data_IF_376808306321
#
_entry.id   IF_376808306321
#
_cell.length_a   1.000
_cell.length_b   1.000
_cell.length_c   1.000
_cell.angle_alpha   90.00
_cell.angle_beta   90.00
_cell.angle_gamma   90.00
#
_symmetry.space_group_name_H-M   'P 1'
#
loop_
_entity.id
_entity.type
_entity.pdbx_description
1 polymer ?
#
# COMPACT_ATOMS: atom_id res chain seq x y z
N UNK A 1 -20.66 -29.39 -14.81
CA UNK A 1 -20.47 -28.47 -16.07
C UNK A 1 -19.84 -27.05 -15.82
N UNK A 2 -18.65 -26.63 -16.36
CA UNK A 2 -17.78 -25.98 -15.92
C UNK A 2 -18.09 -24.55 -16.21
N UNK A 3 -19.04 -24.36 -16.86
CA UNK A 3 -19.36 -22.49 -16.76
C UNK A 3 -20.90 -23.16 -16.62
N UNK A 4 -21.30 -22.35 -15.33
CA UNK A 4 -22.84 -22.08 -14.95
C UNK A 4 -22.86 -21.14 -14.14
N UNK A 5 -22.74 -19.53 -14.54
CA UNK A 5 -22.92 -18.52 -13.80
C UNK A 5 -24.40 -18.69 -13.40
N UNK A 6 -24.66 -18.11 -11.97
CA UNK A 6 -25.84 -17.86 -11.12
C UNK A 6 -25.67 -16.93 -10.54
N UNK A 7 -26.85 -15.99 -10.56
CA UNK A 7 -27.63 -14.82 -9.43
C UNK A 7 -28.49 -15.18 -8.45
N UNK A 8 -28.19 -14.50 -7.55
CA UNK A 8 -29.47 -14.10 -6.45
C UNK A 8 -29.35 -12.44 -6.41
N UNK A 9 -29.98 -12.53 -5.08
CA UNK A 9 -29.90 -10.89 -4.75
C UNK A 9 -29.02 -10.82 -3.71
N UNK A 10 -28.90 -9.73 -3.11
CA UNK A 10 -27.64 -9.69 -2.00
C UNK A 10 -28.06 -9.81 -0.73
N UNK A 11 -27.68 -10.73 0.64
CA UNK A 11 -27.85 -9.80 2.02
C UNK A 11 -26.50 -8.74 2.11
N UNK A 12 -27.88 -8.04 2.87
CA UNK A 12 -27.07 -6.39 3.40
C UNK A 12 -25.64 -6.38 4.21
N UNK A 13 -24.97 -7.92 4.82
CA UNK A 13 -23.61 -7.79 5.55
C UNK A 13 -22.78 -8.03 4.40
N UNK A 14 -22.97 -8.76 2.82
CA UNK A 14 -21.96 -8.69 2.19
C UNK A 14 -21.29 -7.49 1.61
N UNK A 15 -22.22 -6.66 1.27
CA UNK A 15 -21.98 -5.63 0.86
C UNK A 15 -21.24 -4.36 2.17
N UNK A 16 -22.24 -4.29 3.58
CA UNK A 16 -22.16 -3.64 4.57
C UNK A 16 -20.88 -4.16 5.12
N UNK A 17 -20.69 -5.44 5.98
CA UNK A 17 -19.78 -5.74 6.80
C UNK A 17 -18.20 -6.52 5.58
N UNK A 18 -18.42 -6.76 4.26
CA UNK A 18 -17.27 -7.53 3.74
C UNK A 18 -16.85 -7.10 2.71
N UNK A 19 -17.82 -6.04 2.38
CA UNK A 19 -16.73 -5.09 0.92
C UNK A 19 -16.94 -3.53 1.56
N UNK A 20 -17.62 -3.18 2.38
CA UNK A 20 -17.44 -1.86 3.09
C UNK A 20 -16.51 -2.01 4.36
N UNK A 21 -16.44 -3.37 5.01
CA UNK A 21 -16.31 -3.42 6.61
C UNK A 21 -15.01 -4.17 6.78
N UNK A 22 -14.43 -5.21 5.40
CA UNK A 22 -12.91 -5.45 5.48
C UNK A 22 -11.69 -4.75 5.01
N UNK A 23 -10.44 -4.87 5.91
CA UNK A 23 -9.41 -4.21 5.89
C UNK A 23 -8.40 -4.30 4.53
N UNK A 24 -8.61 -5.40 3.90
CA UNK A 24 -8.28 -5.64 2.73
C UNK A 24 -9.63 -5.44 1.32
N UNK A 25 -10.52 -4.78 1.62
CA UNK A 25 -11.27 -4.27 0.77
C UNK A 25 -11.47 -3.23 0.83
N UNK A 26 -12.73 -2.09 0.96
CA UNK A 26 -12.78 -0.75 1.24
C UNK A 26 -12.09 -0.25 2.81
N UNK A 27 -12.23 -0.84 3.34
CA UNK A 27 -11.62 -0.37 5.01
C UNK A 27 -12.50 0.99 5.53
N UNK A 28 -13.60 1.12 5.10
CA UNK A 28 -14.28 2.36 5.58
C UNK A 28 -14.48 2.39 6.65
N UNK A 29 -14.77 1.62 7.61
CA UNK A 29 -15.10 1.63 9.02
C UNK A 29 -14.54 2.70 9.77
N UNK A 30 -13.13 3.11 9.82
CA UNK A 30 -12.50 4.05 10.69
C UNK A 30 -12.91 5.85 10.11
N UNK A 31 -12.83 6.03 8.62
CA UNK A 31 -13.16 6.44 8.02
C UNK A 31 -14.71 7.22 8.75
N UNK A 32 -16.02 6.41 8.71
CA UNK A 32 -17.40 6.50 9.21
C UNK A 32 -17.41 6.84 10.33
N UNK A 33 -16.26 5.97 11.38
CA UNK A 33 -16.38 6.62 12.76
C UNK A 33 -16.50 7.97 13.20
N UNK A 34 -15.14 8.04 12.04
CA UNK A 34 -14.65 9.21 12.39
C UNK A 34 -15.72 10.50 12.05
N UNK A 35 -16.11 10.57 10.90
CA UNK A 35 -17.07 11.62 10.83
C UNK A 35 -18.39 11.03 11.73
N UNK A 36 -18.90 9.77 12.47
CA UNK A 36 -19.41 9.95 13.57
C UNK A 36 -19.14 10.88 14.92
N UNK A 37 -17.87 11.33 15.01
CA UNK A 37 -17.43 11.59 16.10
C UNK A 37 -17.26 10.52 17.31
N UNK A 38 -16.48 9.31 16.82
CA UNK A 38 -16.23 8.21 17.83
C UNK A 38 -15.05 8.27 17.99
N UNK A 39 -14.79 7.72 19.34
CA UNK A 39 -13.22 8.02 19.97
C UNK A 39 -12.93 6.32 18.78
N UNK A 40 -11.92 6.78 18.04
CA UNK A 40 -11.47 5.46 17.35
C UNK A 40 -10.19 5.01 18.36
N UNK A 41 -9.24 5.74 19.05
CA UNK A 41 -8.35 5.23 19.69
C UNK A 41 -8.40 4.11 20.47
N UNK A 42 -9.81 3.68 21.11
CA UNK A 42 -9.76 2.56 22.03
C UNK A 42 -10.61 1.64 21.22
N UNK A 43 -10.35 0.65 21.34
CA UNK A 43 -10.80 -0.60 20.97
C UNK A 43 -12.03 -0.80 21.95
N UNK A 44 -12.20 -0.28 23.35
CA UNK A 44 -13.22 -0.63 24.49
C UNK A 44 -14.13 0.16 24.27
N UNK A 45 -14.47 1.50 23.03
CA UNK A 45 -15.20 2.10 22.79
C UNK A 45 -16.58 1.26 21.34
N UNK A 46 -15.74 0.52 21.06
CA UNK A 46 -17.11 -0.16 20.22
C UNK A 46 -16.93 0.10 19.17
N UNK A 47 -15.74 1.48 18.49
CA UNK A 47 -16.46 2.36 17.51
C UNK A 47 -16.72 1.44 16.34
N UNK A 48 -16.15 0.06 15.91
CA UNK A 48 -15.85 -0.41 14.99
C UNK A 48 -17.59 -0.99 15.00
N UNK A 49 -17.78 -1.79 16.16
CA UNK A 49 -19.20 -2.35 15.70
C UNK A 49 -20.53 -1.31 15.57
N UNK A 50 -20.33 0.07 16.47
CA UNK A 50 -21.66 0.98 15.81
C UNK A 50 -20.87 1.38 14.64
N UNK A 51 -19.90 1.87 13.87
CA UNK A 51 -19.56 2.05 12.28
C UNK A 51 -20.06 0.89 11.79
N UNK A 52 -20.06 -0.40 12.05
CA UNK A 52 -20.29 -1.25 11.02
C UNK A 52 -22.16 -1.39 10.81
N UNK A 53 -23.01 -1.09 11.98
CA UNK A 53 -24.37 -1.39 12.19
C UNK A 53 -24.80 -0.13 11.21
N UNK A 54 -24.23 1.23 11.71
CA UNK A 54 -24.48 2.32 10.41
C UNK A 54 -24.21 1.84 8.99
N UNK A 55 -23.19 1.51 8.55
CA UNK A 55 -22.85 1.25 7.41
C UNK A 55 -24.18 -0.01 7.02
N UNK A 56 -24.55 -0.83 7.51
CA UNK A 56 -25.26 -2.07 7.20
C UNK A 56 -26.34 -1.01 7.15
N UNK A 57 -27.09 -0.17 7.66
CA UNK A 57 -27.99 0.16 7.89
C UNK A 57 -28.38 1.16 7.01
N UNK A 58 -27.65 1.79 6.39
CA UNK A 58 -27.59 3.25 5.41
C UNK A 58 -27.44 2.31 3.93
N UNK A 59 -26.83 0.93 3.72
CA UNK A 59 -26.83 0.12 2.61
C UNK A 59 -28.05 -0.86 2.33
N UNK A 60 -28.55 -0.88 3.22
CA UNK A 60 -30.22 -0.96 3.23
C UNK A 60 -31.28 0.07 2.96
N UNK A 61 -30.93 1.08 3.69
CA UNK A 61 -31.51 2.26 3.32
C UNK A 61 -31.57 2.80 1.50
N UNK A 62 -30.28 2.50 1.61
CA UNK A 62 -30.49 2.91 -0.12
C UNK A 62 -30.90 2.25 -1.14
N UNK A 63 -30.65 0.54 -1.03
CA UNK A 63 -31.56 0.26 -1.79
C UNK A 63 -33.11 0.08 -1.98
N UNK A 64 -33.95 0.55 -0.81
CA UNK A 64 -35.05 0.29 -0.42
C UNK A 64 -35.33 1.36 -1.23
N UNK A 65 -34.45 2.77 -0.98
CA UNK A 65 -35.23 3.50 -1.63
C UNK A 65 -35.00 3.88 -3.27
N UNK A 66 -34.17 2.48 -3.54
CA UNK A 66 -33.89 2.61 -4.90
C UNK A 66 -34.83 2.03 -5.80
N UNK A 67 -35.23 0.54 -5.03
CA UNK A 67 -36.45 0.05 -5.51
C UNK A 67 -35.60 -1.31 -5.69
N UNK A 68 -34.62 -1.46 -5.03
CA UNK A 68 -33.85 -2.36 -5.45
C UNK A 68 -33.84 -3.86 -4.21
N UNK A 69 -33.60 -5.02 -5.04
CA UNK A 69 -34.45 -6.32 -4.08
C UNK A 69 -32.90 -5.86 -3.05
N UNK A 70 -32.92 -6.61 -2.02
CA UNK A 70 -32.26 -6.78 -0.97
C UNK A 70 -32.61 -7.44 0.58
N UNK A 71 -32.01 -8.41 0.87
CA UNK A 71 -32.33 -8.94 2.55
C UNK A 71 -31.78 -8.64 3.51
N UNK A 72 -31.94 -8.33 4.75
CA UNK A 72 -31.51 -8.52 5.70
C UNK A 72 -30.79 -9.85 6.21
N UNK A 73 -29.84 -9.85 7.33
CA UNK A 73 -29.60 -10.81 7.99
C UNK A 73 -30.53 -11.50 9.38
N UNK A 74 -31.12 -11.11 9.38
CA UNK A 74 -32.13 -11.63 10.13
C UNK A 74 -33.42 -12.05 9.76
N UNK A 75 -33.73 -11.71 8.63
CA UNK A 75 -34.46 -12.45 7.88
C UNK A 75 -34.15 -13.48 6.87
N UNK A 76 -32.93 -13.32 6.37
CA UNK A 76 -31.93 -14.40 5.95
C UNK A 76 -31.99 -15.54 6.90
N UNK A 77 -31.42 -15.32 8.15
CA UNK A 77 -31.20 -16.48 9.04
C UNK A 77 -32.31 -17.31 9.29
N UNK A 78 -33.87 -16.61 9.81
CA UNK A 78 -35.15 -16.92 9.83
C UNK A 78 -35.77 -17.64 8.82
N UNK A 79 -35.42 -17.32 7.40
CA UNK A 79 -36.11 -18.20 6.37
C UNK A 79 -35.02 -19.16 6.17
N UNK A 80 -33.74 -18.96 6.07
CA UNK A 80 -32.76 -20.35 6.66
C UNK A 80 -33.46 -21.17 7.34
N UNK A 81 -33.79 -21.02 9.05
CA UNK A 81 -33.97 -22.17 9.99
C UNK A 81 -34.93 -22.77 9.30
N UNK A 82 -36.51 -22.22 8.79
CA UNK A 82 -37.86 -22.82 8.41
C UNK A 82 -37.47 -23.58 7.36
N UNK A 83 -36.27 -23.42 6.24
CA UNK A 83 -35.85 -24.41 5.15
C UNK A 83 -35.49 -25.66 6.07
N UNK A 84 -34.47 -24.97 6.99
CA UNK A 84 -33.76 -26.35 7.85
C UNK A 84 -34.67 -27.68 8.62
N UNK A 85 -35.21 -26.81 9.21
CA UNK A 85 -36.83 -27.30 10.01
C UNK A 85 -37.37 -28.51 9.10
N UNK A 86 -37.21 -28.50 7.71
CA UNK A 86 -37.56 -28.99 6.40
C UNK A 86 -37.01 -30.20 6.27
N UNK A 87 -35.73 -29.79 6.61
CA UNK A 87 -34.70 -30.30 6.09
C UNK A 87 -33.96 -31.20 7.58
N UNK A 88 -33.82 -32.38 7.54
CA UNK A 88 -32.91 -33.04 8.77
C UNK A 88 -31.27 -32.13 9.18
N UNK A 89 -30.85 -31.51 10.01
CA UNK A 89 -29.62 -31.21 9.84
C UNK A 89 -28.58 -32.11 9.68
N UNK A 90 -28.19 -32.67 8.95
CA UNK A 90 -26.90 -33.53 8.45
C UNK A 90 -26.30 -33.12 7.37
N UNK A 91 -25.00 -32.69 7.98
CA UNK A 91 -23.99 -32.20 6.73
C UNK A 91 -23.20 -33.28 5.74
N UNK A 92 -24.62 -33.36 4.79
CA UNK A 92 -24.38 -34.37 3.53
C UNK A 92 -23.76 -33.69 1.93
N UNK A 93 -22.83 -34.20 1.22
CA UNK A 93 -22.70 -34.03 -0.05
C UNK A 93 -23.81 -34.67 -0.97
N UNK A 94 -24.96 -34.19 -1.22
CA UNK A 94 -25.69 -35.07 -2.37
C UNK A 94 -25.39 -34.03 -3.49
N UNK A 95 -26.14 -35.00 -4.55
CA UNK A 95 -25.92 -34.84 -6.26
C UNK A 95 -27.41 -34.37 -6.64
N UNK A 96 -27.31 -33.29 -7.36
CA UNK A 96 -26.22 -32.21 -8.08
C UNK A 96 -25.57 -31.13 -7.21
N UNK A 97 -24.66 -30.80 -7.22
CA UNK A 97 -23.92 -30.01 -6.56
C UNK A 97 -22.90 -28.81 -7.04
N UNK A 98 -23.10 -27.76 -6.62
CA UNK A 98 -21.61 -26.76 -7.18
C UNK A 98 -20.44 -26.94 -5.86
N UNK A 99 -19.57 -26.95 -6.81
CA UNK A 99 -18.32 -27.35 -6.96
C UNK A 99 -16.72 -25.92 -7.14
N UNK A 100 -16.20 -25.75 -6.44
CA UNK A 100 -15.17 -25.04 -6.79
C UNK A 100 -13.98 -25.33 -7.48
N UNK A 101 -13.74 -24.74 -8.55
CA UNK A 101 -12.67 -25.01 -9.86
C UNK A 101 -11.32 -24.10 -9.57
N UNK A 102 -10.59 -24.25 -9.65
CA UNK A 102 -9.15 -23.47 -9.87
C UNK A 102 -9.63 -22.28 -11.11
N UNK A 103 -8.53 -21.31 -10.75
CA UNK A 103 -8.95 -20.65 -11.33
C UNK A 103 -7.86 -20.58 -13.02
N UNK A 104 -8.87 -20.39 -14.33
CA UNK A 104 -8.75 -21.19 -15.42
C UNK A 104 -7.43 -20.48 -16.31
N UNK A 105 -7.24 -19.77 -15.66
CA UNK A 105 -5.81 -19.31 -15.82
C UNK A 105 -4.51 -19.90 -15.42
N UNK A 106 -4.35 -20.63 -14.27
CA UNK A 106 -3.23 -21.47 -13.96
C UNK A 106 -3.63 -22.56 -14.58
N UNK A 107 -4.33 -22.98 -15.45
CA UNK A 107 -4.63 -24.56 -16.39
C UNK A 107 -4.66 -23.83 -18.07
N UNK A 108 -5.17 -22.77 -18.22
CA UNK A 108 -5.01 -22.45 -19.31
C UNK A 108 -4.18 -22.21 -20.58
N UNK A 109 -3.53 -23.39 -21.26
CA UNK A 109 -2.64 -23.25 -22.06
C UNK A 109 -2.87 -22.17 -23.41
N UNK A 110 -2.60 -20.99 -23.26
CA UNK A 110 -2.40 -19.80 -24.15
C UNK A 110 -1.91 -20.34 -25.89
N UNK A 111 -3.00 -21.09 -26.44
CA UNK A 111 -2.49 -21.37 -28.08
C UNK A 111 -2.44 -19.79 -28.59
N UNK A 112 -0.74 -20.20 -28.83
CA UNK A 112 -0.08 -19.33 -29.92
C UNK A 112 -0.53 -19.30 -31.06
N UNK A 113 -1.41 -18.82 -31.78
CA UNK A 113 -1.91 -18.54 -33.24
C UNK A 113 -0.73 -18.64 -34.20
N UNK A 114 -0.27 -19.64 -34.59
CA UNK A 114 0.71 -20.06 -35.57
C UNK A 114 0.20 -19.75 -37.53
N UNK A 115 -0.96 -18.58 -37.35
CA UNK A 115 -1.25 -18.08 -38.58
C UNK A 115 -1.35 -16.45 -38.51
N UNK A 116 -0.23 -16.07 -38.73
CA UNK A 116 0.18 -14.64 -38.76
C UNK A 116 1.18 -14.49 -37.82
N UNK A 117 2.28 -14.74 -38.42
CA UNK A 117 3.67 -13.72 -37.93
C UNK A 117 3.40 -12.72 -37.12
N UNK A 118 3.21 -12.37 -36.00
CA UNK A 118 4.12 -11.19 -35.48
C UNK A 118 4.95 -11.83 -33.98
N UNK A 119 5.92 -12.15 -34.53
CA UNK A 119 7.09 -12.22 -33.92
C UNK A 119 7.18 -11.24 -32.91
N UNK A 120 7.08 -11.76 -31.64
CA UNK A 120 6.86 -10.58 -30.32
C UNK A 120 8.55 -9.84 -31.05
N UNK A 121 8.39 -9.30 -31.14
CA UNK A 121 9.37 -7.99 -31.66
C UNK A 121 10.51 -8.04 -29.98
N UNK A 122 11.12 -8.94 -30.15
CA UNK A 122 12.43 -9.10 -29.11
C UNK A 122 12.92 -7.93 -28.92
N UNK A 123 12.52 -6.95 -27.79
CA UNK A 123 12.71 -5.10 -28.04
C UNK A 123 14.06 -5.11 -28.51
N UNK A 124 13.98 -4.57 -29.68
CA UNK A 124 15.89 -4.58 -30.57
C UNK A 124 16.65 -3.85 -29.49
N UNK A 125 17.55 -4.63 -29.39
CA UNK A 125 18.83 -3.99 -28.45
C UNK A 125 18.81 -2.33 -28.88
N UNK A 126 18.75 -1.98 -29.61
CA UNK A 126 18.65 -0.55 -30.63
C UNK A 126 17.07 0.20 -29.84
N UNK A 127 16.08 -0.48 -29.82
CA UNK A 127 14.86 0.10 -28.97
C UNK A 127 14.77 0.19 -27.57
N UNK A 128 15.40 -0.79 -26.74
CA UNK A 128 15.34 -0.67 -25.70
C UNK A 128 16.70 0.38 -25.21
N UNK A 129 17.76 0.81 -25.76
CA UNK A 129 18.91 1.23 -25.96
C UNK A 129 18.06 3.24 -26.17
N UNK A 130 17.29 3.39 -27.09
CA UNK A 130 16.81 4.61 -27.61
C UNK A 130 15.89 4.63 -26.57
N UNK A 131 15.05 4.04 -25.73
CA UNK A 131 13.94 3.91 -24.33
C UNK A 131 15.12 4.45 -23.36
N UNK A 132 15.87 3.61 -22.97
CA UNK A 132 16.88 4.19 -21.82
C UNK A 132 17.31 5.74 -22.00
N UNK A 133 17.82 6.21 -23.17
CA UNK A 133 18.35 7.03 -23.53
C UNK A 133 17.09 8.56 -23.38
N UNK A 134 16.33 8.04 -23.59
CA UNK A 134 15.12 8.87 -23.68
C UNK A 134 14.47 9.15 -22.41
N UNK A 135 14.53 7.98 -21.47
CA UNK A 135 14.21 7.96 -19.94
C UNK A 135 15.28 9.46 -19.06
N UNK A 136 16.50 8.70 -19.36
CA UNK A 136 17.47 9.31 -18.90
C UNK A 136 17.60 10.66 -19.13
N UNK A 137 17.17 11.53 -20.62
CA UNK A 137 16.64 12.29 -21.07
C UNK A 137 15.74 13.26 -20.12
N UNK A 138 14.41 12.84 -20.42
CA UNK A 138 13.69 12.57 -19.37
C UNK A 138 13.70 13.46 -17.82
N UNK A 139 14.54 11.74 -17.31
CA UNK A 139 15.11 12.57 -15.65
C UNK A 139 15.99 13.46 -15.36
N UNK A 140 17.05 13.91 -16.25
CA UNK A 140 17.72 15.01 -16.40
C UNK A 140 16.93 16.05 -16.22
N UNK A 141 15.71 16.13 -17.43
CA UNK A 141 15.36 17.19 -16.99
C UNK A 141 14.20 17.67 -16.13
N UNK A 142 13.56 16.78 -15.30
CA UNK A 142 13.14 16.64 -14.14
C UNK A 142 13.63 16.63 -13.03
N UNK A 143 14.75 16.04 -12.63
CA UNK A 143 16.05 16.37 -11.90
C UNK A 143 16.36 17.86 -11.62
N UNK A 144 16.52 18.16 -12.75
CA UNK A 144 17.54 19.91 -12.91
C UNK A 144 16.50 20.79 -12.46
N UNK A 145 15.12 20.34 -12.18
CA UNK A 145 14.26 21.06 -11.77
C UNK A 145 13.69 20.87 -10.17
N UNK A 146 14.45 20.32 -9.96
CA UNK A 146 14.09 20.08 -8.22
C UNK A 146 15.16 20.39 -7.17
N UNK A 147 15.30 20.68 -5.70
CA UNK A 147 16.05 21.36 -5.15
C UNK A 147 16.75 19.82 -4.66
N UNK A 148 17.92 20.57 -4.32
CA UNK A 148 19.05 19.10 -4.07
C UNK A 148 18.83 18.97 -2.81
N UNK A 149 18.98 17.51 -2.31
CA UNK A 149 19.46 17.83 -0.61
C UNK A 149 20.46 16.55 -0.52
N UNK A 150 20.63 16.45 0.62
CA UNK A 150 22.36 15.71 0.31
C UNK A 150 21.66 15.05 2.30
N UNK A 151 21.52 13.58 2.53
CA UNK A 151 21.03 13.26 2.93
C UNK A 151 22.60 12.17 3.68
N UNK A 152 23.48 12.97 4.74
CA UNK A 152 24.41 12.37 5.41
C UNK A 152 24.16 11.48 6.50
N UNK A 153 24.67 9.79 6.59
CA UNK A 153 24.69 8.88 7.78
C UNK A 153 25.83 8.93 8.38
N UNK A 154 26.30 8.56 9.36
CA UNK A 154 26.55 7.61 10.55
C UNK A 154 26.35 6.68 11.21
N UNK A 155 26.86 5.49 11.26
CA UNK A 155 25.81 4.41 12.11
C UNK A 155 27.06 3.04 12.22
N UNK A 156 27.32 2.88 13.28
CA UNK A 156 28.17 1.59 13.97
C UNK A 156 27.47 0.60 13.22
N UNK A 157 26.26 0.32 13.35
CA UNK A 157 25.37 -1.28 13.38
C UNK A 157 24.09 -0.91 12.52
N UNK A 158 24.55 -0.15 11.47
CA UNK A 158 23.74 -0.29 10.01
C UNK A 158 22.56 0.36 10.61
N UNK A 159 21.90 0.82 11.93
CA UNK A 159 20.61 1.45 12.04
C UNK A 159 20.21 2.60 11.36
N UNK A 160 21.46 3.82 11.31
CA UNK A 160 20.89 5.17 10.96
C UNK A 160 21.09 5.01 9.26
N UNK A 161 22.12 4.23 8.74
CA UNK A 161 21.93 3.94 7.13
C UNK A 161 21.11 3.68 6.93
N UNK A 162 20.05 2.82 7.88
CA UNK A 162 18.65 2.15 7.40
C UNK A 162 17.83 3.21 7.03
N UNK A 163 17.75 4.29 8.70
CA UNK A 163 16.98 5.06 8.04
C UNK A 163 17.19 6.40 7.03
N UNK A 164 18.64 6.40 7.42
CA UNK A 164 19.11 7.04 5.86
C UNK A 164 18.44 7.03 4.61
N UNK A 165 18.49 5.27 4.21
CA UNK A 165 18.10 5.11 2.53
C UNK A 165 16.19 5.22 2.86
N UNK A 166 15.74 5.28 3.93
CA UNK A 166 13.95 4.94 4.00
C UNK A 166 14.11 7.15 3.69
N UNK A 167 14.63 7.99 4.06
CA UNK A 167 14.40 8.73 3.80
C UNK A 167 14.85 9.21 2.97
N UNK A 168 16.06 9.15 1.78
CA UNK A 168 16.00 9.26 0.93
C UNK A 168 14.84 8.62 -0.33
N UNK A 169 14.33 7.58 0.06
CA UNK A 169 13.15 6.70 -0.92
C UNK A 169 12.07 8.37 -0.56
N UNK A 170 11.51 8.35 0.90
CA UNK A 170 10.42 9.67 1.02
C UNK A 170 10.83 10.76 0.57
N UNK A 171 12.05 11.37 -0.10
CA UNK A 171 12.65 12.53 -0.32
C UNK A 171 12.01 12.42 -1.78
N UNK A 172 12.86 11.73 -2.17
CA UNK A 172 12.64 11.33 -3.69
C UNK A 172 11.57 11.54 -4.47
N UNK A 173 10.33 11.66 -3.62
CA UNK A 173 8.79 12.35 -4.41
C UNK A 173 9.14 13.82 -4.98
N UNK A 174 10.04 14.96 -3.93
CA UNK A 174 9.68 15.83 -4.24
C UNK A 174 11.38 16.63 -4.39
N UNK A 175 12.15 16.09 -3.98
CA UNK A 175 13.87 16.55 -4.08
C UNK A 175 14.30 15.89 -4.73
N UNK A 176 15.45 15.49 -4.92
CA UNK A 176 16.54 15.24 -5.78
C UNK A 176 17.57 14.87 -4.70
N UNK A 177 17.68 13.50 -3.94
CA UNK A 177 18.29 13.20 -2.29
C UNK A 177 19.07 12.02 -2.58
N UNK A 178 20.41 12.79 -2.61
CA UNK A 178 21.48 11.62 -2.52
C UNK A 178 21.99 11.15 -1.21
N UNK A 179 22.23 10.27 -0.65
CA UNK A 179 22.52 9.42 0.51
C UNK A 179 23.88 9.21 0.56
N UNK A 180 24.34 9.34 1.39
CA UNK A 180 26.23 9.69 1.15
C UNK A 180 26.85 9.08 2.92
N UNK A 181 27.61 8.27 3.22
CA UNK A 181 28.04 7.69 4.18
C UNK A 181 28.71 9.27 4.49
N UNK A 182 28.86 9.82 5.92
CA UNK A 182 29.95 11.03 6.47
C UNK A 182 31.26 10.74 6.29
N UNK A 183 31.73 9.33 6.13
CA UNK A 183 32.89 9.47 5.65
C UNK A 183 33.81 9.17 4.52
N UNK A 184 32.79 9.17 3.01
CA UNK A 184 32.92 9.61 1.97
C UNK A 184 32.82 10.74 1.60
N UNK A 185 31.84 12.10 2.44
CA UNK A 185 31.74 13.11 2.25
C UNK A 185 32.88 14.05 2.34
N UNK A 186 32.83 14.47 1.20
CA UNK A 186 33.88 16.01 1.02
C UNK A 186 33.78 17.34 1.90
N UNK A 187 34.05 17.58 3.05
CA UNK A 187 33.75 18.69 3.78
C UNK A 187 33.15 19.93 3.31
N UNK A 188 34.04 20.09 2.25
CA UNK A 188 34.18 21.60 1.75
C UNK A 188 33.12 21.79 0.43
N UNK A 189 32.65 20.99 0.40
CA UNK A 189 31.20 20.52 -0.43
C UNK A 189 29.74 20.50 0.28
N UNK A 190 30.02 20.65 1.82
CA UNK A 190 28.89 21.11 1.94
C UNK A 190 28.19 22.83 2.31
N UNK A 191 29.13 23.66 1.85
CA UNK A 191 28.98 24.90 1.86
C UNK A 191 28.15 25.31 0.14
N UNK A 192 28.36 24.16 -0.61
CA UNK A 192 27.33 24.44 -2.15
C UNK A 192 25.95 23.62 -1.58
N UNK A 193 26.02 23.16 -0.68
CA UNK A 193 24.39 22.34 -0.83
C UNK A 193 23.14 23.24 -0.27
N UNK A 194 22.04 22.96 -0.52
CA UNK A 194 21.08 23.90 -0.54
C UNK A 194 20.37 23.15 0.83
N UNK A 195 20.39 21.67 1.17
CA UNK A 195 19.75 21.10 1.85
C UNK A 195 20.95 20.08 2.75
N UNK A 196 20.95 19.71 3.92
CA UNK A 196 21.68 18.85 4.02
C UNK A 196 20.96 18.05 5.75
N UNK A 197 20.16 17.09 5.35
CA UNK A 197 20.25 15.99 6.27
C UNK A 197 20.97 15.45 7.12
N UNK A 198 20.90 15.16 8.38
CA UNK A 198 22.01 14.68 8.99
C UNK A 198 21.58 13.29 9.78
N UNK A 199 21.54 11.80 9.90
CA UNK A 199 21.23 10.90 10.10
C UNK A 199 22.22 10.08 11.36
N UNK A 200 22.46 10.26 12.28
CA UNK A 200 23.75 9.60 13.06
C UNK A 200 22.87 9.05 14.31
N UNK A 201 23.77 8.02 14.36
CA UNK A 201 23.00 7.04 16.16
C UNK A 201 24.70 7.81 16.61
N UNK A 202 23.63 8.14 17.82
CA UNK A 202 25.03 8.43 18.91
C UNK A 202 25.17 7.30 20.07
N UNK A 203 26.82 6.97 21.02
CA UNK A 203 26.61 6.56 21.85
C UNK A 203 27.15 7.23 22.87
N UNK A 204 26.18 6.62 24.54
CA UNK A 204 26.25 7.42 25.51
C UNK A 204 25.80 8.87 25.85
N UNK A 205 27.15 9.67 25.80
CA UNK A 205 26.92 11.09 25.87
C UNK A 205 26.70 11.91 24.82
N UNK A 206 26.62 11.13 23.28
CA UNK A 206 25.99 12.52 22.92
C UNK A 206 27.61 11.88 21.77
N UNK A 207 28.07 11.25 21.76
CA UNK A 207 29.50 11.29 20.64
C UNK A 207 29.01 10.61 19.06
N UNK A 208 29.74 10.89 17.93
CA UNK A 208 29.18 10.40 17.01
C UNK A 208 29.78 9.03 16.86
N UNK A 209 29.74 7.87 15.74
CA UNK A 209 30.28 7.29 15.20
C UNK A 209 31.36 7.50 14.71
N UNK A 210 32.01 6.40 14.31
CA UNK A 210 33.33 6.18 13.75
C UNK A 210 33.72 6.81 12.45
N UNK A 211 32.40 6.39 11.71
CA UNK A 211 31.96 6.77 10.89
C UNK A 211 31.40 8.41 9.94
N UNK A 212 31.32 9.06 11.13
CA UNK A 212 30.91 9.76 11.71
C UNK A 212 32.12 11.27 12.08
N UNK A 213 32.78 11.03 13.18
CA UNK A 213 34.09 11.38 13.53
C UNK A 213 34.79 12.33 12.70
N UNK A 214 34.89 12.81 11.29
CA UNK A 214 35.58 13.53 10.61
C UNK A 214 34.87 14.62 10.46
N UNK A 215 33.32 14.48 10.05
CA UNK A 215 32.48 15.64 9.94
C UNK A 215 32.21 15.99 11.06
N UNK A 216 31.90 15.08 12.64
CA UNK A 216 31.88 15.88 13.35
C UNK A 216 32.78 17.14 14.05
N UNK A 217 34.55 16.52 13.99
CA UNK A 217 35.01 17.68 14.50
C UNK A 217 35.32 19.13 13.45
N UNK A 218 34.78 18.70 12.18
CA UNK A 218 34.45 19.93 11.05
C UNK A 218 33.92 20.80 11.44
N UNK A 219 32.57 20.28 12.04
CA UNK A 219 31.05 21.06 12.11
C UNK A 219 31.56 21.79 13.42
N UNK A 220 32.50 21.15 14.81
CA UNK A 220 32.82 21.75 15.48
C UNK A 220 33.64 22.38 15.48
N UNK A 221 34.63 22.87 14.79
CA UNK A 221 36.06 23.57 14.50
C UNK A 221 35.58 24.75 13.24
N UNK A 222 34.07 24.45 12.89
CA UNK A 222 33.70 25.61 12.08
C UNK A 222 32.96 26.53 12.82
N UNK A 223 33.52 27.93 12.71
CA UNK A 223 33.11 29.11 13.47
C UNK A 223 31.61 29.08 12.81
N UNK A 224 30.58 29.23 13.82
CA UNK A 224 29.71 29.78 13.48
C UNK A 224 29.35 30.96 12.23
N UNK A 225 29.19 30.92 11.24
CA UNK A 225 29.19 31.68 10.20
C UNK A 225 28.07 32.50 10.15
N UNK A 226 28.00 34.07 10.84
CA UNK A 226 26.67 34.62 11.00
C UNK A 226 26.36 35.29 9.93
N UNK A 227 24.69 34.29 9.16
CA UNK A 227 24.23 34.85 8.86
C UNK A 227 22.70 35.16 9.08
#
# INVERSE_FOLDING_TARGET
MPACPFSGWYMVTEIGARDFGDANRYNMLEPVALRMGLDTKSLASLWKDVALVEINVAVMYSFQEAGVTITDHHSASESFMKHVENEEMLNYMLKPSYEYQDDPWKHHSFKKNDSGGSARKKASFKGAAKAVIFFVKLFRKALAKRQKAVILYATETGKSERYAKMLGELFSHAFDPKVVCMEEYAHPEMENEQLVLIVTSTFGNGDPPENGEKLARYLYETPASSR
#
